data_IF_212808041979
#
_entry.id   IF_212808041979
#
_cell.length_a   1.000
_cell.length_b   1.000
_cell.length_c   1.000
_cell.angle_alpha   90.00
_cell.angle_beta   90.00
_cell.angle_gamma   90.00
#
_symmetry.space_group_name_H-M   'P 1'
#
loop_
_entity.id
_entity.type
_entity.pdbx_description
1 polymer ?
#
# COMPACT_ATOMS: atom_id res chain seq x y z
N UNK A 1 4.38 -8.65 -2.82
CA UNK A 1 5.17 -7.90 -3.25
C UNK A 1 5.62 -6.54 -4.24
N UNK A 2 5.72 -5.47 -4.04
CA UNK A 2 5.91 -4.73 -4.84
C UNK A 2 7.56 -4.27 -4.93
N UNK A 3 7.69 -3.65 -5.78
CA UNK A 3 9.11 -3.55 -7.04
C UNK A 3 9.43 -1.48 -6.08
N UNK A 4 10.83 -1.24 -5.95
CA UNK A 4 10.81 -0.24 -5.56
C UNK A 4 12.37 0.25 -5.59
N UNK A 5 12.12 1.18 -6.61
CA UNK A 5 13.93 1.89 -7.49
C UNK A 5 14.45 2.78 -6.22
N UNK A 6 14.34 2.91 -5.02
CA UNK A 6 14.81 3.67 -3.65
C UNK A 6 14.46 2.77 -2.28
N UNK A 7 14.54 2.17 -2.15
CA UNK A 7 14.21 1.38 -0.92
C UNK A 7 14.43 1.64 0.60
N UNK A 8 14.92 2.59 0.57
CA UNK A 8 14.71 3.31 1.82
C UNK A 8 13.17 4.50 2.01
N UNK A 9 13.41 5.16 0.54
CA UNK A 9 12.18 6.10 0.69
C UNK A 9 11.35 4.90 0.62
N UNK A 10 10.84 4.30 -0.02
CA UNK A 10 9.96 3.43 -0.14
C UNK A 10 9.33 2.71 1.18
N UNK A 11 10.80 2.37 2.46
CA UNK A 11 10.40 1.41 3.27
C UNK A 11 9.83 2.64 4.17
N UNK A 12 10.18 4.24 4.17
CA UNK A 12 9.35 5.10 5.29
C UNK A 12 8.42 5.17 4.79
N UNK A 13 7.76 5.38 3.69
CA UNK A 13 6.31 6.08 2.68
C UNK A 13 5.40 4.60 3.47
N UNK A 14 5.73 3.55 3.29
CA UNK A 14 5.06 1.78 3.54
C UNK A 14 4.94 1.60 5.11
N UNK A 15 6.06 2.70 5.99
CA UNK A 15 6.24 2.00 7.46
C UNK A 15 4.83 3.10 8.26
N UNK A 16 4.75 4.41 7.46
CA UNK A 16 3.77 5.49 8.20
C UNK A 16 2.14 5.47 7.81
N UNK A 17 2.41 4.89 6.19
CA UNK A 17 1.33 4.36 5.42
C UNK A 17 0.26 3.41 6.53
N UNK A 18 1.44 2.14 6.18
CA UNK A 18 0.59 0.76 6.81
C UNK A 18 0.22 1.21 8.68
N UNK A 19 0.71 1.74 9.08
CA UNK A 19 0.49 2.04 10.58
C UNK A 19 -0.84 1.96 10.93
N UNK A 20 -1.55 2.94 10.67
CA UNK A 20 -2.99 3.24 11.03
C UNK A 20 -3.84 1.58 11.22
N UNK A 21 -3.23 0.59 10.20
CA UNK A 21 -3.76 -0.88 9.72
C UNK A 21 -3.23 -1.61 10.67
N UNK A 22 -2.74 -1.55 12.07
CA UNK A 22 -1.56 -2.31 12.67
C UNK A 22 -0.65 -3.17 11.88
N UNK A 23 0.00 -2.59 10.97
CA UNK A 23 0.69 -3.07 9.77
C UNK A 23 2.14 -2.68 10.16
N UNK A 24 3.05 -3.28 10.61
CA UNK A 24 4.35 -2.29 10.86
C UNK A 24 5.67 -3.21 10.31
N UNK A 25 6.56 -2.07 10.36
CA UNK A 25 7.90 -3.11 9.22
C UNK A 25 8.67 -3.94 10.93
N UNK A 26 8.56 -5.05 9.94
CA UNK A 26 9.05 -6.39 10.73
C UNK A 26 10.30 -6.98 10.02
N UNK A 27 11.18 -6.46 9.26
CA UNK A 27 12.46 -6.97 8.96
C UNK A 27 12.65 -5.55 7.97
N UNK A 28 14.04 -4.98 7.54
CA UNK A 28 14.90 -4.65 6.82
C UNK A 28 16.00 -5.06 6.19
N UNK A 29 16.40 -5.68 5.20
CA UNK A 29 17.59 -5.98 4.72
C UNK A 29 18.20 -5.06 3.79
N UNK A 30 19.27 -5.37 3.01
CA UNK A 30 20.04 -4.79 1.82
C UNK A 30 18.74 -4.80 0.61
N UNK A 31 18.13 -5.66 0.41
CA UNK A 31 17.37 -5.86 -0.89
C UNK A 31 15.63 -5.57 -0.80
N UNK A 32 15.19 -5.65 0.34
CA UNK A 32 13.56 -5.58 0.93
C UNK A 32 13.06 -5.57 1.75
N UNK A 33 12.19 -4.74 2.06
CA UNK A 33 11.40 -4.66 3.75
C UNK A 33 10.46 -5.35 3.78
N UNK A 34 10.06 -6.24 4.87
CA UNK A 34 8.64 -7.06 5.31
C UNK A 34 8.01 -6.23 6.18
N UNK A 35 6.71 -6.34 5.92
CA UNK A 35 5.38 -5.62 6.90
C UNK A 35 4.49 -6.37 6.77
N UNK A 36 4.49 -6.23 8.55
CA UNK A 36 2.88 -7.68 8.60
C UNK A 36 2.50 -7.12 10.05
N UNK A 37 1.69 -7.73 10.51
CA UNK A 37 1.13 -7.54 11.33
C UNK A 37 1.88 -8.46 13.23
N UNK A 38 1.49 -7.70 13.84
CA UNK A 38 2.41 -8.36 15.19
C UNK A 38 1.22 -9.76 15.58
N UNK A 39 1.88 -10.59 15.89
CA UNK A 39 1.49 -11.64 16.18
C UNK A 39 1.03 -12.82 14.71
N UNK A 40 1.20 -12.06 14.14
CA UNK A 40 0.87 -12.50 12.52
C UNK A 40 2.60 -13.24 12.05
N UNK A 41 2.52 -14.74 11.54
CA UNK A 41 3.94 -14.95 11.54
C UNK A 41 3.81 -14.66 9.78
N UNK A 42 2.86 -14.37 8.77
CA UNK A 42 2.99 -14.68 7.76
C UNK A 42 2.90 -12.70 7.15
N UNK A 43 3.75 -12.30 6.02
CA UNK A 43 3.76 -11.26 5.88
C UNK A 43 2.97 -10.29 5.58
N UNK A 44 2.31 -9.27 5.61
CA UNK A 44 1.07 -8.57 4.89
C UNK A 44 1.68 -7.93 3.37
N UNK A 45 2.92 -7.42 3.50
CA UNK A 45 3.57 -7.07 2.17
C UNK A 45 5.40 -6.80 2.24
N UNK A 46 5.49 -7.06 0.86
CA UNK A 46 7.08 -6.71 1.14
C UNK A 46 7.28 -5.87 -0.15
N UNK A 47 7.91 -5.10 0.43
CA UNK A 47 8.84 -4.38 -0.92
C UNK A 47 10.16 -4.54 -1.33
N UNK A 48 10.16 -4.59 -2.22
CA UNK A 48 11.87 -5.19 -2.76
C UNK A 48 12.45 -4.47 -3.94
N UNK A 49 13.53 -4.51 -3.68
CA UNK A 49 14.40 -4.35 -5.54
C UNK A 49 14.39 -5.35 -6.06
N UNK A 50 14.06 -5.22 -7.41
CA UNK A 50 13.39 -6.44 -8.48
C UNK A 50 15.22 -7.17 -8.07
N UNK A 51 14.45 -8.46 -8.45
CA UNK A 51 15.22 -9.77 -8.23
C UNK A 51 16.72 -9.58 -9.29
N UNK A 52 16.00 -9.23 -10.56
CA UNK A 52 17.07 -9.04 -11.81
C UNK A 52 17.52 -7.87 -12.08
N UNK A 53 17.50 -7.22 -10.49
CA UNK A 53 18.26 -6.07 -10.63
C UNK A 53 18.46 -4.63 -11.80
N UNK A 54 16.96 -5.19 -12.47
CA UNK A 54 16.64 -3.82 -13.51
C UNK A 54 15.36 -2.91 -13.09
N UNK A 55 15.52 -1.82 -13.03
CA UNK A 55 14.57 -0.97 -12.67
C UNK A 55 13.33 -1.05 -12.63
N UNK A 56 12.86 -1.17 -11.74
CA UNK A 56 11.31 -1.56 -11.02
C UNK A 56 10.30 -1.11 -11.49
N UNK A 57 9.26 -1.52 -12.45
CA UNK A 57 8.25 -0.87 -12.86
C UNK A 57 7.00 -1.36 -11.98
N UNK A 58 5.51 -0.56 -12.67
CA UNK A 58 5.02 -0.96 -11.70
C UNK A 58 3.74 -2.08 -12.37
N UNK A 59 4.05 -2.08 -13.45
CA UNK A 59 3.10 -3.67 -14.02
C UNK A 59 1.74 -3.29 -14.62
N UNK A 60 1.76 -3.00 -16.06
CA UNK A 60 0.31 -2.36 -16.73
C UNK A 60 -0.97 -3.64 -16.13
N UNK A 61 -1.62 -2.76 -15.44
CA UNK A 61 -2.76 -4.34 -14.84
C UNK A 61 -2.90 -4.44 -13.83
N UNK A 62 -1.63 -4.11 -12.65
CA UNK A 62 -1.51 -4.71 -11.37
C UNK A 62 -2.22 -3.86 -10.61
N UNK A 63 -2.65 -4.16 -9.41
CA UNK A 63 -3.50 -3.31 -8.56
C UNK A 63 -3.46 -4.19 -6.79
N UNK A 64 -2.46 -3.69 -6.04
CA UNK A 64 -2.45 -4.13 -4.80
C UNK A 64 -3.60 -3.52 -3.92
N UNK A 65 -4.75 -4.53 -3.24
CA UNK A 65 -5.54 -3.79 -2.72
C UNK A 65 -5.36 -4.06 -0.88
N UNK A 66 -5.97 -2.81 -0.26
CA UNK A 66 -5.72 -3.63 0.79
C UNK A 66 -6.97 -3.01 1.56
N UNK A 67 -7.75 -4.17 2.68
CA UNK A 67 -8.89 -3.96 3.33
C UNK A 67 -8.55 -2.91 4.34
N UNK A 68 -9.84 -1.83 4.95
CA UNK A 68 -9.67 -0.69 5.75
C UNK A 68 -10.19 -1.11 7.05
N UNK A 69 -11.32 -2.15 6.30
CA UNK A 69 -12.52 -2.36 7.99
C UNK A 69 -13.14 -1.79 7.94
N UNK A 70 -13.29 -0.42 7.42
CA UNK A 70 -14.53 0.44 7.77
C UNK A 70 -14.16 1.89 6.52
N UNK A 71 -15.12 2.57 6.06
CA UNK A 71 -15.04 3.87 5.28
C UNK A 71 -14.55 4.53 5.90
N UNK A 72 -14.84 5.40 7.18
CA UNK A 72 -13.45 6.13 7.66
C UNK A 72 -11.94 6.03 7.44
N UNK A 73 -11.79 4.96 7.87
CA UNK A 73 -10.15 4.35 7.55
C UNK A 73 -9.84 4.46 5.78
N UNK A 74 -10.47 4.20 4.93
CA UNK A 74 -10.27 4.01 3.38
C UNK A 74 -9.75 5.98 3.26
N UNK A 75 -10.87 6.62 3.75
CA UNK A 75 -10.51 8.14 3.88
C UNK A 75 -9.25 8.56 4.26
N UNK A 76 -8.80 8.02 5.82
CA UNK A 76 -7.42 8.01 6.33
C UNK A 76 -6.05 7.96 6.01
N UNK A 77 -6.28 6.33 5.18
CA UNK A 77 -5.55 6.11 4.49
C UNK A 77 -5.20 6.60 2.98
N UNK A 78 -6.27 7.41 2.17
CA UNK A 78 -5.63 7.89 1.43
C UNK A 78 -5.74 9.45 1.53
N UNK A 79 -5.99 9.88 2.45
CA UNK A 79 -5.10 11.27 2.63
C UNK A 79 -4.00 11.45 3.36
N UNK A 80 -3.75 10.32 4.12
CA UNK A 80 -2.47 10.14 4.85
C UNK A 80 -1.34 10.14 3.20
N UNK A 81 -1.37 8.88 2.09
CA UNK A 81 -1.00 8.31 1.50
C UNK A 81 -0.60 9.59 0.49
N UNK A 82 -1.25 10.72 0.38
CA UNK A 82 -1.47 11.68 -0.61
C UNK A 82 0.06 12.75 0.25
N UNK A 83 -0.58 12.78 1.50
CA UNK A 83 0.50 13.91 2.14
C UNK A 83 1.87 13.08 2.54
N UNK A 84 2.02 11.72 1.95
CA UNK A 84 3.36 11.35 1.83
C UNK A 84 3.87 11.16 0.39
N UNK A 85 3.13 11.77 -0.45
CA UNK A 85 3.89 11.74 -2.06
C UNK A 85 3.19 10.91 -2.82
N UNK A 86 2.13 10.22 -2.64
CA UNK A 86 1.59 9.45 -3.57
C UNK A 86 0.82 10.76 -4.33
N UNK A 87 0.17 10.12 -5.55
CA UNK A 87 -0.54 10.71 -6.90
C UNK A 87 -1.97 9.61 -6.69
N UNK A 88 -3.14 10.64 -6.83
CA UNK A 88 -4.45 10.69 -7.10
C UNK A 88 -4.52 9.56 -7.99
N UNK A 89 -5.31 8.50 -7.69
CA UNK A 89 -6.02 7.55 -8.90
C UNK A 89 -7.45 7.78 -8.92
N UNK A 90 -7.96 7.77 -7.79
CA UNK A 90 -9.37 7.66 -7.44
C UNK A 90 -9.92 8.39 -6.17
N UNK A 91 -10.12 9.57 -5.76
CA UNK A 91 -10.48 10.15 -4.81
C UNK A 91 -11.56 8.44 -3.66
N UNK A 92 -11.74 9.11 -2.57
CA UNK A 92 -12.48 7.71 -1.31
C UNK A 92 -14.14 8.11 -2.18
N UNK A 93 -14.46 6.88 -2.85
CA UNK A 93 -16.28 6.87 -3.08
C UNK A 93 -16.77 5.70 -3.18
N UNK A 94 -17.50 5.47 -3.43
CA UNK A 94 -18.62 4.58 -3.26
C UNK A 94 -18.54 3.73 -5.52
N UNK A 95 -17.58 2.78 -5.03
CA UNK A 95 -17.54 2.47 -7.06
C UNK A 95 -18.48 1.46 -7.13
N UNK A 96 -19.21 0.72 -6.08
CA UNK A 96 -20.37 -0.22 -6.15
C UNK A 96 -21.44 0.16 -4.76
N UNK A 97 -22.37 -0.77 -5.23
CA UNK A 97 -22.93 -0.82 -3.66
C UNK A 97 -22.56 -1.05 -2.21
N UNK A 98 -22.28 -1.44 -2.32
CA UNK A 98 -21.06 -2.24 -1.07
C UNK A 98 -19.65 -2.27 -1.22
N UNK A 99 -19.31 -1.48 -2.29
CA UNK A 99 -17.67 -1.26 -2.10
C UNK A 99 -17.17 0.07 -1.83
N UNK A 100 -16.76 0.35 -1.11
CA UNK A 100 -15.88 1.92 -1.17
C UNK A 100 -14.77 1.95 -0.93
N UNK A 101 -14.43 2.49 -2.12
CA UNK A 101 -12.25 2.36 -2.36
C UNK A 101 -11.76 3.82 -2.89
N UNK A 102 -10.53 3.78 -2.64
CA UNK A 102 -10.09 5.10 -3.00
C UNK A 102 -8.48 4.49 -3.81
N UNK A 103 -8.38 5.13 -4.86
CA UNK A 103 -7.13 4.69 -5.46
C UNK A 103 -5.89 5.50 -5.31
N UNK A 104 -4.02 4.89 -5.28
CA UNK A 104 -3.26 6.49 -5.34
C UNK A 104 -2.19 5.44 -6.27
N UNK A 105 -1.31 6.08 -6.85
CA UNK A 105 0.05 5.39 -7.29
C UNK A 105 1.22 5.88 -5.83
N UNK A 106 1.89 4.88 -5.62
CA UNK A 106 3.19 5.30 -4.05
C UNK A 106 4.23 6.05 -5.42
N UNK A 107 4.91 5.67 -4.74
CA UNK A 107 6.42 6.85 -5.21
C UNK A 107 6.74 6.12 -6.64
N UNK A 108 7.31 4.80 -6.07
CA UNK A 108 7.10 4.04 -7.81
C UNK A 108 6.15 4.15 -8.61
N UNK A 109 5.09 4.43 -8.40
CA UNK A 109 3.84 4.46 -9.37
C UNK A 109 3.17 2.48 -9.51
N UNK A 110 3.71 1.87 -7.95
CA UNK A 110 2.78 1.10 -7.58
C UNK A 110 1.26 1.67 -7.63
N UNK A 111 -0.09 0.94 -8.26
CA UNK A 111 -1.11 0.85 -8.11
C UNK A 111 -1.35 0.38 -6.65
N UNK A 112 -2.51 1.13 -5.46
CA UNK A 112 -2.78 0.83 -4.22
C UNK A 112 -4.99 1.22 -4.39
N UNK A 113 -5.38 0.28 -4.26
CA UNK A 113 -6.49 0.52 -3.32
C UNK A 113 -6.51 0.38 -2.23
N UNK A 114 -7.68 1.71 -1.83
CA UNK A 114 -7.70 1.40 0.05
C UNK A 114 -9.00 0.63 -0.19
N UNK A 115 -9.64 -0.61 0.49
CA UNK A 115 -11.30 -0.50 -0.01
C UNK A 115 -12.03 -0.85 1.60
N UNK A 116 -13.42 -0.80 1.79
CA UNK A 116 -14.24 -1.37 2.98
C UNK A 116 -15.03 -2.08 1.95
N UNK A 117 -15.55 -3.08 2.35
CA UNK A 117 -16.67 -3.23 1.27
C UNK A 117 -18.03 -3.73 2.70
N UNK A 118 -18.50 -3.41 2.42
CA UNK A 118 -19.92 -3.25 3.22
C UNK A 118 -20.65 -4.78 2.92
N UNK A 119 -21.47 -5.22 4.40
CA UNK A 119 -22.32 -6.17 4.00
C UNK A 119 -23.29 -5.73 3.57
N UNK A 120 -24.55 -7.15 3.01
CA UNK A 120 -25.29 -6.41 2.45
C UNK A 120 -26.66 -6.35 3.38
#
# INVERSE_FOLDING_TARGET
TLGTNNLEEATVFYAQLLSPLGILQRYQGPRLSIFGKEGVDEPTLVIAKPFNEEIATPGNGSMTALPCGTQAKVSELYDLAISLGATDEGPPDWRYSTFYGAYVRDLDKNKLAFYFKKNK
#
